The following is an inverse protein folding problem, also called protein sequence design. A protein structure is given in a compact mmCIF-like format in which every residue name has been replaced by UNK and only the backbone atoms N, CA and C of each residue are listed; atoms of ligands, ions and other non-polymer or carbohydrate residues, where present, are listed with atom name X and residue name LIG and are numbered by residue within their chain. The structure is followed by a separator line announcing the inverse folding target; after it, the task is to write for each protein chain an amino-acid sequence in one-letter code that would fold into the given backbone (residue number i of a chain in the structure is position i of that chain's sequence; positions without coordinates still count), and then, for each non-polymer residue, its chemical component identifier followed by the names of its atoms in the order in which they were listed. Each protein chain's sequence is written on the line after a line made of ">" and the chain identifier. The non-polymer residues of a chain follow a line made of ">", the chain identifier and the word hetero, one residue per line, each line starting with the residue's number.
data_IF_042423260025
#
_entry.id   IF_042423260025
#
_cell.length_a   1.000
_cell.length_b   1.000
_cell.length_c   1.000
_cell.angle_alpha   90.00
_cell.angle_beta   90.00
_cell.angle_gamma   90.00
#
_symmetry.space_group_name_H-M   'P 1'
#
loop_
_entity.id
_entity.type
_entity.pdbx_description
1 polymer ?
#
# COMPACT_ATOMS: atom_id res chain seq x y z
N UNK A 1 2.17 20.90 22.45
CA UNK A 1 2.23 19.78 21.71
C UNK A 1 1.21 19.52 20.60
N UNK A 2 1.40 20.27 19.26
CA UNK A 2 0.05 19.67 18.49
C UNK A 2 0.39 18.21 17.78
N UNK A 3 -0.71 17.99 17.88
CA UNK A 3 -1.85 16.51 17.20
C UNK A 3 -1.20 16.65 15.66
N UNK A 4 -0.14 15.58 15.60
CA UNK A 4 0.50 15.43 14.39
C UNK A 4 -1.01 14.93 13.32
N UNK A 5 -1.83 15.89 12.82
CA UNK A 5 -3.07 15.44 11.92
C UNK A 5 -2.52 14.31 11.06
N UNK A 6 -3.90 13.30 10.73
CA UNK A 6 -3.27 12.06 10.31
C UNK A 6 -2.90 12.05 8.80
N UNK A 7 -2.89 13.25 8.04
CA UNK A 7 -2.22 13.66 6.41
C UNK A 7 -1.13 13.74 6.80
N UNK A 8 -0.53 13.92 8.19
CA UNK A 8 0.88 14.33 8.01
C UNK A 8 1.29 12.68 8.64
N UNK A 9 0.67 12.05 9.31
CA UNK A 9 1.28 10.82 9.52
C UNK A 9 0.90 9.86 8.42
N UNK A 10 -0.19 10.24 7.32
CA UNK A 10 -0.40 9.34 5.76
C UNK A 10 0.80 10.14 5.26
N UNK A 11 1.90 11.36 5.10
CA UNK A 11 2.41 11.35 4.48
C UNK A 11 4.07 11.27 4.77
N UNK A 12 3.94 11.28 6.29
CA UNK A 12 5.22 10.53 6.77
C UNK A 12 5.31 9.12 6.17
N UNK A 13 4.23 8.05 6.25
CA UNK A 13 3.98 6.79 6.36
C UNK A 13 3.86 6.54 4.69
N UNK A 14 3.46 7.39 3.48
CA UNK A 14 4.14 7.63 2.38
C UNK A 14 4.91 7.86 2.02
N UNK A 15 5.76 9.23 2.39
CA UNK A 15 7.41 8.96 2.10
C UNK A 15 8.18 7.92 3.03
N UNK A 16 7.63 7.48 4.01
CA UNK A 16 8.57 6.02 5.36
C UNK A 16 8.25 4.92 3.65
N UNK A 17 7.29 4.69 3.35
CA UNK A 17 7.04 3.57 2.65
C UNK A 17 7.52 3.75 1.33
N UNK A 18 7.26 5.22 0.58
CA UNK A 18 7.98 4.98 -0.82
C UNK A 18 9.30 4.90 -0.76
N UNK A 19 9.88 5.46 0.14
CA UNK A 19 11.76 5.05 0.64
C UNK A 19 12.28 3.72 0.63
N UNK A 20 11.46 3.16 1.70
CA UNK A 20 11.41 1.70 1.86
C UNK A 20 11.10 0.74 1.35
N UNK A 21 10.36 0.92 0.27
CA UNK A 21 9.05 0.04 -0.77
C UNK A 21 9.83 -0.95 -1.31
N UNK A 22 10.63 -0.55 -2.02
CA UNK A 22 11.55 -1.43 -2.69
C UNK A 22 12.57 -2.39 -1.22
N UNK A 23 12.78 -1.54 -0.72
CA UNK A 23 13.85 -2.71 1.35
C UNK A 23 12.48 -3.58 1.82
N UNK A 24 11.20 -2.99 1.77
CA UNK A 24 10.36 -3.73 2.56
C UNK A 24 10.09 -5.06 1.85
N UNK A 25 9.68 -4.49 0.28
CA UNK A 25 9.66 -6.04 -0.60
C UNK A 25 10.65 -6.71 -0.88
N UNK A 26 11.73 -5.91 -0.69
CA UNK A 26 13.45 -6.81 -0.68
C UNK A 26 13.17 -7.88 0.70
N UNK A 27 12.76 -7.11 1.36
CA UNK A 27 13.00 -8.15 2.94
C UNK A 27 12.15 -8.93 3.03
N UNK A 28 10.61 -9.14 2.46
CA UNK A 28 9.63 -9.57 2.79
C UNK A 28 9.98 -10.60 1.21
N UNK A 29 10.43 -10.68 0.44
CA UNK A 29 11.02 -11.66 -0.81
C UNK A 29 12.27 -12.49 -0.35
N UNK A 30 13.49 -11.68 0.52
CA UNK A 30 14.43 -12.25 1.21
C UNK A 30 13.92 -13.12 2.90
N UNK A 31 13.36 -12.74 3.25
CA UNK A 31 12.67 -13.56 4.44
C UNK A 31 11.29 -14.12 4.56
N UNK A 32 10.88 -14.31 3.48
CA UNK A 32 9.26 -14.93 3.07
C UNK A 32 8.43 -14.78 4.21
N UNK A 33 8.32 -13.20 4.64
CA UNK A 33 7.56 -12.62 4.90
C UNK A 33 6.18 -11.75 4.60
N UNK A 34 4.86 -11.96 4.97
CA UNK A 34 3.57 -11.75 4.42
C UNK A 34 3.68 -10.12 4.81
N UNK A 35 2.47 -9.36 3.89
CA UNK A 35 2.40 -8.07 4.41
C UNK A 35 1.75 -8.00 5.70
N UNK A 36 0.99 -8.78 6.06
CA UNK A 36 0.52 -9.20 7.54
C UNK A 36 2.04 -9.35 9.01
N UNK A 37 2.92 -10.05 8.38
CA UNK A 37 3.80 -10.26 9.14
C UNK A 37 4.81 -8.99 9.27
N UNK A 38 5.32 -8.01 8.35
CA UNK A 38 5.72 -7.04 8.09
C UNK A 38 4.77 -5.43 8.94
N UNK A 39 3.48 -6.17 8.99
CA UNK A 39 2.91 -4.73 9.54
C UNK A 39 2.60 -5.18 11.10
N UNK A 40 2.63 -6.27 11.50
CA UNK A 40 2.52 -7.04 12.83
C UNK A 40 2.72 -5.92 13.99
N UNK A 41 3.38 -5.52 13.84
CA UNK A 41 4.16 -4.48 15.15
C UNK A 41 3.29 -3.19 14.98
N UNK A 42 2.53 -2.33 14.29
CA UNK A 42 1.51 -1.99 14.26
C UNK A 42 0.69 -2.00 15.31
N UNK A 43 0.61 -1.27 15.80
CA UNK A 43 -0.27 -1.33 17.17
C UNK A 43 -1.95 -0.85 17.04
N UNK A 44 -2.23 0.25 16.51
CA UNK A 44 -3.41 0.55 15.38
C UNK A 44 -3.75 0.14 14.62
N UNK A 45 -4.76 -0.51 14.76
CA UNK A 45 -5.70 -1.34 13.91
C UNK A 45 -5.76 -0.63 12.55
N UNK A 46 -6.14 0.19 12.59
CA UNK A 46 -6.51 0.99 11.19
C UNK A 46 -5.49 1.16 10.93
N UNK A 47 -4.30 1.86 10.96
CA UNK A 47 -2.95 2.07 10.50
C UNK A 47 -2.24 0.76 9.67
N UNK A 48 -2.44 -0.33 10.50
CA UNK A 48 -1.84 -1.54 10.40
C UNK A 48 -2.77 -1.85 8.72
N UNK A 49 -3.91 -1.94 9.02
CA UNK A 49 -5.17 -2.52 8.09
C UNK A 49 -4.17 -1.72 6.53
N UNK A 50 -4.31 -0.66 6.46
CA UNK A 50 -4.17 0.85 5.18
C UNK A 50 -2.56 0.32 5.15
N UNK A 51 -1.63 0.37 5.92
CA UNK A 51 -0.26 -0.39 5.20
C UNK A 51 0.17 -1.34 5.17
N UNK A 52 -0.96 -2.79 5.73
CA UNK A 52 -0.92 -3.83 4.86
C UNK A 52 -1.54 -3.78 3.58
N UNK A 53 -2.87 -3.48 3.30
CA UNK A 53 -2.96 -2.92 2.02
C UNK A 53 -2.35 -2.58 0.98
N UNK A 54 -1.76 -1.60 1.23
CA UNK A 54 -0.49 -0.60 0.48
C UNK A 54 0.47 -1.91 -0.13
N UNK A 55 0.84 -2.30 0.92
CA UNK A 55 2.17 -3.24 0.42
C UNK A 55 1.32 -4.35 -0.38
N UNK A 56 0.27 -4.76 -0.15
CA UNK A 56 -0.23 -6.11 -1.05
C UNK A 56 -0.52 -4.86 -2.73
N UNK A 57 -1.15 -3.96 -2.49
CA UNK A 57 -1.22 -3.42 -3.80
C UNK A 57 0.04 -3.31 -5.10
N UNK A 58 1.04 -2.98 -3.89
CA UNK A 58 2.35 -2.52 -4.52
C UNK A 58 2.84 -3.82 -4.84
N UNK A 59 2.97 -4.68 -4.27
CA UNK A 59 3.00 -6.18 -5.10
C UNK A 59 2.23 -7.02 -6.04
N UNK A 60 1.06 -6.46 -5.97
CA UNK A 60 0.76 -6.81 -7.43
C UNK A 60 0.81 -6.14 -8.57
N UNK A 61 1.44 -4.44 -8.13
CA UNK A 61 1.71 -3.54 -9.51
C UNK A 61 3.37 -4.09 -10.23
N UNK A 62 4.04 -4.75 -9.08
CA UNK A 62 5.08 -5.26 -9.41
C UNK A 62 4.98 -6.34 -9.87
N UNK A 63 4.39 -7.19 -9.88
CA UNK A 63 4.05 -8.58 -10.68
C UNK A 63 3.37 -8.32 -11.92
N UNK A 64 2.31 -7.31 -12.37
CA UNK A 64 1.86 -6.66 -13.19
C UNK A 64 2.71 -6.40 -14.31
N UNK A 65 3.78 -5.90 -13.74
CA UNK A 65 4.99 -5.08 -14.54
C UNK A 65 5.59 -6.24 -15.27
N UNK A 66 6.22 -7.37 -14.04
CA UNK A 66 7.03 -8.62 -14.74
C UNK A 66 5.79 -9.63 -16.08
N UNK A 67 4.99 -9.27 -15.51
CA UNK A 67 3.74 -10.25 -16.39
C UNK A 67 3.66 -9.28 -17.87
N UNK A 68 4.11 -7.79 -18.34
CA UNK A 68 3.81 -7.30 -19.30
C UNK A 68 5.48 -7.38 -19.66
N UNK A 69 6.29 -7.39 -18.83
CA UNK A 69 7.62 -7.80 -19.52
C UNK A 69 7.87 -8.51 -19.95
N UNK A 70 7.07 -9.42 -19.70
CA UNK A 70 7.29 -11.44 -19.97
C UNK A 70 6.34 -11.42 -21.54
N UNK A 71 5.35 -10.23 -21.56
CA UNK A 71 4.84 -10.08 -22.70
C UNK A 71 3.35 -11.03 -22.27
N UNK A 72 3.24 -11.36 -21.20
CA UNK A 72 1.71 -11.93 -21.21
C UNK A 72 0.68 -11.04 -21.02
N UNK A 73 0.95 -9.43 -20.66
CA UNK A 73 0.00 -8.76 -20.82
C UNK A 73 0.13 -7.84 -21.94
N UNK A 74 -0.29 -7.18 -22.75
CA UNK A 74 0.09 -5.82 -23.41
C UNK A 74 -0.18 -4.87 -22.26
N UNK A 75 0.37 -3.41 -23.22
CA UNK A 75 0.12 -2.12 -22.45
C UNK A 75 -1.07 -1.52 -21.68
N UNK A 76 -2.84 -2.05 -22.57
CA UNK A 76 -3.87 -1.54 -22.39
C UNK A 76 -4.03 -2.07 -20.98
N UNK A 77 -4.16 -3.71 -21.03
CA UNK A 77 -4.20 -4.55 -20.29
C UNK A 77 -3.41 -4.31 -18.64
N UNK A 78 -1.86 -3.88 -18.68
CA UNK A 78 -1.30 -3.40 -17.53
C UNK A 78 -2.09 -2.62 -17.09
N UNK A 79 -2.38 -1.16 -17.86
CA UNK A 79 -2.71 0.08 -17.55
C UNK A 79 -4.06 -0.19 -16.75
N UNK A 80 -4.75 -0.74 -17.41
CA UNK A 80 -6.44 -0.73 -16.57
C UNK A 80 -6.22 -1.37 -15.73
N UNK A 81 -5.73 -2.61 -15.20
CA UNK A 81 -5.11 -3.01 -13.91
C UNK A 81 -4.16 -2.38 -12.70
N UNK A 82 -3.58 -1.63 -13.36
CA UNK A 82 -3.03 -0.69 -12.64
C UNK A 82 -4.03 -0.17 -11.74
N UNK A 83 -4.81 1.06 -12.84
CA UNK A 83 -5.81 1.71 -12.61
C UNK A 83 -6.81 1.37 -11.64
N UNK A 84 -7.12 -0.07 -11.59
CA UNK A 84 -8.34 -0.57 -11.36
C UNK A 84 -7.58 -0.67 -9.39
N UNK A 85 -6.39 -1.01 -9.49
CA UNK A 85 -6.14 -1.29 -7.92
C UNK A 85 -5.27 -0.27 -7.09
N UNK A 86 -5.11 0.94 -7.41
CA UNK A 86 -5.09 2.42 -7.59
C UNK A 86 -6.62 2.95 -6.86
N UNK A 87 -7.67 2.97 -7.81
CA UNK A 87 -8.93 3.13 -7.30
C UNK A 87 -9.31 2.32 -6.13
N UNK A 88 -9.13 1.16 -6.02
CA UNK A 88 -9.41 0.00 -5.00
C UNK A 88 -9.06 1.01 -3.78
N UNK A 89 -7.31 1.30 -3.70
CA UNK A 89 -6.77 1.15 -2.64
C UNK A 89 -7.30 2.74 -2.24
N UNK A 90 -7.34 3.96 -3.21
CA UNK A 90 -8.07 5.17 -2.97
C UNK A 90 -9.29 4.50 -2.17
N UNK A 91 -10.35 4.60 -2.44
CA UNK A 91 -11.65 4.00 -2.21
C UNK A 91 -11.58 3.76 -0.62
N UNK A 92 -10.73 2.42 -0.17
CA UNK A 92 -10.67 2.01 1.11
C UNK A 92 -9.81 3.42 1.95
N UNK A 93 -8.93 4.00 1.60
CA UNK A 93 -8.36 5.40 2.48
C UNK A 93 -9.30 6.35 2.68
N UNK A 94 -10.28 6.39 1.98
CA UNK A 94 -11.55 7.33 1.84
C UNK A 94 -12.55 6.58 3.32
N UNK A 95 -12.94 5.39 3.36
CA UNK A 95 -13.32 4.56 4.54
C UNK A 95 -13.20 4.93 5.90
N UNK A 96 -11.63 5.12 5.52
CA UNK A 96 -10.73 4.92 7.06
C UNK A 96 -10.89 6.58 7.09
N UNK A 97 -10.80 7.78 6.34
CA UNK A 97 -11.05 8.88 6.52
C UNK A 97 -12.40 9.89 6.83
N UNK A 98 -13.37 9.25 6.40
CA UNK A 98 -14.46 9.75 6.47
C UNK A 98 -15.22 9.37 8.11
N UNK A 99 -14.79 8.76 8.97
CA UNK A 99 -15.97 8.18 10.65
C UNK A 99 -15.04 9.34 11.35
N UNK A 100 -13.99 10.73 11.45
CA UNK A 100 -13.76 11.50 12.24
C UNK A 100 -15.08 12.69 12.11
N UNK A 101 -16.03 12.72 11.42
CA UNK A 101 -16.75 13.85 11.09
C UNK A 101 -18.20 13.77 11.64
N UNK A 102 -18.51 12.32 12.00
CA UNK A 102 -19.65 11.88 12.69
C UNK A 102 -19.24 12.16 14.24
N UNK A 103 -19.68 12.73 15.18
CA UNK A 103 -19.54 13.18 16.80
C UNK A 103 -19.73 14.40 16.76
#
# INVERSE_FOLDING_TARGET
>A
MQDKTFSQAVQDLQERISSNLEDSMNHMLLHRTTASDATLEIQDDKVREVVTNELITDQLIALLSLMRDLRMLDKEQYDEFTDYLQRALAAQHHVVTNWKTSR
#
